data_IF_279759655917
#
_entry.id   IF_279759655917
#
_cell.length_a   1.000
_cell.length_b   1.000
_cell.length_c   1.000
_cell.angle_alpha   90.00
_cell.angle_beta   90.00
_cell.angle_gamma   90.00
#
_symmetry.space_group_name_H-M   'P 1'
#
loop_
_entity.id
_entity.type
_entity.pdbx_description
1 polymer ?
#
# COMPACT_ATOMS: atom_id res chain seq x y z
N UNK A 1 31.40 -4.88 7.18
CA UNK A 1 30.82 -3.98 6.07
C UNK A 1 30.08 -5.41 5.49
N UNK A 2 28.53 -5.30 5.89
CA UNK A 2 27.24 -5.90 5.03
C UNK A 2 26.43 -5.09 4.95
N UNK A 3 26.50 -4.88 3.64
CA UNK A 3 25.26 -3.51 3.35
C UNK A 3 24.22 -4.24 3.71
N UNK A 4 23.37 -3.81 4.36
CA UNK A 4 22.25 -3.72 5.20
C UNK A 4 20.90 -3.60 3.73
N UNK A 5 20.21 -4.23 3.66
CA UNK A 5 19.41 -4.16 2.78
C UNK A 5 18.20 -2.53 2.49
N UNK A 6 19.14 -1.89 1.15
CA UNK A 6 18.55 -0.51 1.27
C UNK A 6 16.51 -0.76 1.39
N UNK A 7 16.54 -0.15 2.70
CA UNK A 7 14.92 -0.06 2.69
C UNK A 7 14.57 1.18 1.58
N UNK A 8 13.77 1.11 1.13
CA UNK A 8 13.76 2.41 0.27
C UNK A 8 13.56 3.78 0.55
N UNK A 9 14.08 4.81 0.13
CA UNK A 9 13.77 5.66 1.08
C UNK A 9 12.02 6.29 0.58
N UNK A 10 11.49 7.04 1.30
CA UNK A 10 9.89 6.72 1.45
C UNK A 10 9.89 7.41 0.37
N UNK A 11 10.41 8.42 0.11
CA UNK A 11 10.27 9.58 -1.06
C UNK A 11 10.63 8.74 -2.39
N UNK A 12 11.04 7.67 -2.29
CA UNK A 12 10.94 6.86 -3.72
C UNK A 12 9.86 5.96 -3.88
N UNK A 13 9.05 5.56 -2.68
CA UNK A 13 8.11 4.64 -2.84
C UNK A 13 6.83 5.48 -3.20
N UNK A 14 6.68 6.66 -2.62
CA UNK A 14 5.62 7.61 -2.68
C UNK A 14 5.78 8.16 -4.57
N UNK A 15 7.13 8.06 -5.13
CA UNK A 15 6.96 8.37 -6.63
C UNK A 15 6.39 7.34 -7.32
N UNK A 16 6.64 5.82 -7.04
CA UNK A 16 5.95 4.71 -7.38
C UNK A 16 4.56 4.62 -7.48
N UNK A 17 4.18 5.30 -5.92
CA UNK A 17 2.78 5.38 -6.28
C UNK A 17 1.72 6.28 -6.92
N UNK A 18 2.46 7.92 -6.96
CA UNK A 18 1.81 8.47 -8.08
C UNK A 18 2.14 7.67 -9.52
N UNK A 19 3.08 7.42 -9.99
CA UNK A 19 3.15 6.89 -11.16
C UNK A 19 1.98 5.40 -11.13
N UNK A 20 1.94 4.72 -10.07
CA UNK A 20 1.02 3.64 -10.17
C UNK A 20 -0.28 4.33 -10.30
N UNK A 21 -0.85 4.92 -9.41
CA UNK A 21 -2.26 5.64 -9.38
C UNK A 21 -1.98 6.48 -10.81
N UNK A 22 -1.55 7.80 -11.72
CA UNK A 22 -1.89 7.85 -12.78
C UNK A 22 -1.86 7.03 -14.17
N UNK A 23 -1.12 5.90 -14.22
CA UNK A 23 -1.22 4.85 -15.31
C UNK A 23 -2.65 4.24 -14.67
N UNK A 24 -3.13 3.16 -14.16
CA UNK A 24 -4.06 2.89 -13.37
C UNK A 24 -5.46 4.28 -13.26
N UNK A 25 -5.41 4.91 -12.63
CA UNK A 25 -6.97 5.74 -13.33
C UNK A 25 -6.82 5.93 -14.79
N UNK A 26 -5.76 6.20 -15.76
CA UNK A 26 -5.97 6.64 -16.83
C UNK A 26 -6.36 5.13 -17.84
N UNK A 27 -6.09 4.37 -17.37
CA UNK A 27 -6.41 3.17 -18.55
C UNK A 27 -7.68 2.13 -17.54
N UNK A 28 -7.74 2.23 -16.39
CA UNK A 28 -8.33 0.92 -15.94
C UNK A 28 -9.11 0.82 -15.01
N UNK A 29 -9.34 2.19 -13.63
CA UNK A 29 -9.91 2.93 -12.17
C UNK A 29 -9.65 4.40 -12.82
N UNK A 30 -10.97 4.79 -13.73
CA UNK A 30 -11.27 6.31 -13.62
C UNK A 30 -11.72 6.98 -12.06
N UNK A 31 -10.89 7.83 -11.91
CA UNK A 31 -11.17 8.02 -10.49
C UNK A 31 -10.45 7.59 -9.56
N UNK A 32 -9.45 6.81 -9.68
CA UNK A 32 -8.50 6.58 -8.67
C UNK A 32 -7.40 8.13 -8.19
N UNK A 33 -7.49 7.79 -6.76
CA UNK A 33 -6.38 9.08 -6.61
C UNK A 33 -4.91 8.30 -5.47
N UNK A 34 -4.00 9.61 -5.06
CA UNK A 34 -3.11 8.52 -4.48
C UNK A 34 -3.42 8.50 -3.21
N UNK A 35 -4.98 9.56 -2.58
CA UNK A 35 -5.41 8.82 -1.28
C UNK A 35 -6.43 8.07 -1.12
N UNK A 36 -7.07 7.50 -2.47
CA UNK A 36 -7.82 6.15 -3.01
C UNK A 36 -6.76 4.85 -2.64
N UNK A 37 -5.78 5.15 -3.20
CA UNK A 37 -4.37 4.06 -3.09
C UNK A 37 -3.73 3.67 -1.81
N UNK A 38 -3.91 5.17 -1.15
CA UNK A 38 -3.43 4.92 0.39
C UNK A 38 -4.20 4.02 1.61
N UNK A 39 -5.97 4.45 1.01
CA UNK A 39 -6.93 3.81 1.51
C UNK A 39 -6.88 2.13 1.69
N UNK A 40 -7.02 1.82 0.43
CA UNK A 40 -6.74 0.48 -0.06
C UNK A 40 -5.69 -0.39 0.39
N UNK A 41 -4.68 0.60 0.23
CA UNK A 41 -3.23 -0.27 0.89
C UNK A 41 -3.26 -0.33 1.92
N UNK A 42 -3.58 0.95 2.93
CA UNK A 42 -3.95 0.20 4.50
C UNK A 42 -4.87 -1.03 4.86
N UNK A 43 -6.08 -0.86 4.55
CA UNK A 43 -6.95 -1.75 4.51
C UNK A 43 -6.77 -3.25 4.12
N UNK A 44 -6.15 -3.13 2.87
CA UNK A 44 -5.57 -4.56 2.62
C UNK A 44 -4.10 -5.13 3.78
N UNK A 45 -3.88 -4.46 4.33
CA UNK A 45 -2.52 -4.55 5.09
C UNK A 45 -3.45 -4.72 6.63
N UNK A 46 -3.88 -4.82 6.90
CA UNK A 46 -5.04 -4.51 8.10
C UNK A 46 -5.74 -5.71 7.52
N UNK A 47 -6.15 -6.13 6.49
CA UNK A 47 -7.06 -7.39 6.38
C UNK A 47 -6.35 -8.48 6.37
N UNK A 48 -4.86 -8.55 5.73
CA UNK A 48 -4.05 -9.81 6.15
C UNK A 48 -3.64 -10.31 7.31
N UNK A 49 -3.53 -9.06 8.55
CA UNK A 49 -3.07 -9.45 10.05
C UNK A 49 -4.49 -9.78 10.85
N UNK A 50 -5.88 -9.66 10.50
CA UNK A 50 -6.91 -9.86 10.55
C UNK A 50 -7.48 -11.50 10.65
N UNK A 51 -7.14 -11.54 8.58
CA UNK A 51 -7.18 -12.89 8.81
C UNK A 51 -6.21 -13.43 7.93
N UNK A 52 -5.23 -14.22 8.93
CA UNK A 52 -3.80 -14.63 8.44
C UNK A 52 -4.08 -16.17 7.20
N UNK A 53 -5.37 -16.53 7.18
CA UNK A 53 -5.68 -17.20 6.32
C UNK A 53 -5.95 -17.35 4.76
N UNK A 54 -6.40 -15.34 4.70
CA UNK A 54 -6.38 -15.55 3.11
C UNK A 54 -7.88 -15.44 2.65
N UNK A 55 -9.10 -15.40 3.72
CA UNK A 55 -10.24 -15.94 3.28
C UNK A 55 -10.46 -14.73 2.77
N UNK A 56 -10.39 -13.38 3.27
CA UNK A 56 -10.81 -12.41 3.01
C UNK A 56 -9.58 -11.55 2.19
N UNK A 57 -9.91 -11.47 1.06
CA UNK A 57 -8.98 -10.48 -0.03
C UNK A 57 -10.35 -9.21 -0.94
N UNK A 58 -9.94 -8.13 -0.19
CA UNK A 58 -10.67 -6.72 -0.18
C UNK A 58 -10.67 -6.61 -1.58
N UNK A 59 -12.02 -6.88 -2.27
CA UNK A 59 -12.17 -6.27 -3.77
C UNK A 59 -12.35 -5.26 -3.33
N UNK A 60 -11.41 -4.06 -4.80
CA UNK A 60 -11.81 -2.53 -5.04
C UNK A 60 -13.52 -2.15 -4.95
N UNK A 61 -14.27 -3.03 -4.91
CA UNK A 61 -15.72 -3.12 -4.92
C UNK A 61 -16.63 -3.23 -3.52
N UNK A 62 -15.68 -3.79 -2.67
CA UNK A 62 -16.30 -4.09 -1.36
C UNK A 62 -16.37 -3.01 -0.26
N UNK A 63 -15.83 -1.90 -1.18
CA UNK A 63 -15.78 -0.83 -0.68
C UNK A 63 -16.90 -0.20 0.52
N UNK A 64 -16.90 0.00 1.87
CA UNK A 64 -18.16 1.01 2.39
C UNK A 64 -18.13 2.22 1.67
N UNK A 65 -18.59 2.55 1.14
CA UNK A 65 -19.24 4.05 -0.45
C UNK A 65 -19.81 4.80 1.11
N UNK A 66 -20.64 3.88 2.07
CA UNK A 66 -21.05 4.89 3.15
C UNK A 66 -20.30 5.87 3.94
N UNK A 67 -19.13 5.60 4.27
CA UNK A 67 -17.83 6.45 4.93
C UNK A 67 -17.82 7.40 4.28
N UNK A 68 -18.28 9.04 4.40
CA UNK A 68 -18.11 10.23 4.36
C UNK A 68 -16.25 10.74 3.83
N UNK A 69 -16.00 9.90 4.68
CA UNK A 69 -14.28 10.31 4.96
C UNK A 69 -13.03 8.86 5.05
N UNK A 70 -13.37 7.73 3.88
CA UNK A 70 -13.03 6.55 4.15
C UNK A 70 -11.38 6.78 4.74
N UNK A 71 -10.80 7.19 3.93
CA UNK A 71 -8.78 7.37 4.04
C UNK A 71 -8.88 7.88 5.72
N UNK A 72 -9.79 8.86 6.64
CA UNK A 72 -9.43 9.17 7.96
C UNK A 72 -9.95 7.93 8.68
N UNK A 73 -11.06 7.27 8.77
CA UNK A 73 -11.66 5.98 9.12
C UNK A 73 -10.43 4.44 9.06
N UNK A 74 -10.13 4.38 8.37
CA UNK A 74 -8.88 3.86 7.88
C UNK A 74 -7.56 4.24 8.42
N UNK A 75 -7.22 5.00 8.28
CA UNK A 75 -5.87 5.69 9.06
C UNK A 75 -6.17 5.60 10.68
N UNK A 76 -7.18 5.95 10.94
CA UNK A 76 -7.55 5.60 12.35
C UNK A 76 -7.51 4.38 12.83
N UNK A 77 -8.17 3.37 12.56
CA UNK A 77 -8.17 1.95 12.81
C UNK A 77 -6.50 1.48 12.85
N UNK A 78 -5.85 1.88 11.67
CA UNK A 78 -4.32 1.75 11.30
C UNK A 78 -3.80 1.96 12.25
N UNK A 79 -3.69 3.19 13.10
CA UNK A 79 -2.85 3.38 14.06
C UNK A 79 -3.64 3.11 15.68
N UNK A 80 -4.58 2.13 15.72
CA UNK A 80 -5.16 1.67 16.44
C UNK A 80 -4.27 0.14 16.50
N UNK A 81 -4.40 -0.35 15.10
CA UNK A 81 -4.18 -1.84 14.93
C UNK A 81 -2.18 -1.84 15.47
N UNK A 82 -1.72 -0.75 14.73
CA UNK A 82 -0.32 -0.53 14.60
C UNK A 82 0.43 -0.86 16.27
N UNK A 83 0.66 -1.83 16.71
CA UNK A 83 0.88 -1.67 18.20
C UNK A 83 2.90 -1.08 18.51
N UNK A 84 2.50 -0.54 19.41
CA UNK A 84 3.70 0.77 19.68
C UNK A 84 5.18 -0.21 19.00
N UNK A 85 5.66 0.55 18.77
CA UNK A 85 7.61 0.26 18.79
C UNK A 85 7.55 0.01 20.08
N UNK A 86 8.24 -1.62 20.34
CA UNK A 86 9.02 -2.49 21.24
C UNK A 86 7.55 -3.30 22.01
N UNK A 87 6.60 -3.37 21.30
CA UNK A 87 5.52 -4.46 21.97
C UNK A 87 6.06 -6.00 20.80
N UNK A 88 5.60 -7.25 21.10
CA UNK A 88 5.71 -8.52 20.58
C UNK A 88 5.45 -8.20 18.81
N UNK A 89 6.38 -8.19 18.22
CA UNK A 89 5.45 -7.80 16.48
C UNK A 89 5.20 -6.44 16.24
N UNK A 90 5.64 -5.38 17.14
CA UNK A 90 5.56 -4.23 16.86
C UNK A 90 6.39 -3.47 15.55
N UNK A 91 5.76 -2.98 14.71
CA UNK A 91 6.42 -2.68 13.54
C UNK A 91 6.53 -1.22 13.58
N UNK A 92 7.15 -0.06 13.46
CA UNK A 92 6.92 1.21 13.61
C UNK A 92 5.76 1.43 12.38
N UNK A 93 5.31 3.06 12.74
CA UNK A 93 4.24 2.93 11.55
C UNK A 93 5.03 3.22 10.42
N UNK A 94 5.94 3.74 10.27
CA UNK A 94 6.66 3.98 8.86
C UNK A 94 6.69 2.97 8.28
N UNK A 95 6.91 1.62 8.96
CA UNK A 95 7.17 0.19 8.27
C UNK A 95 6.49 -0.35 8.01
N UNK A 96 4.87 -0.26 8.54
CA UNK A 96 3.83 -0.81 8.52
C UNK A 96 2.57 0.15 7.28
N UNK A 97 3.65 1.56 6.98
CA UNK A 97 2.73 2.09 6.02
C UNK A 97 3.34 1.60 4.84
N UNK A 98 5.27 1.61 4.46
CA UNK A 98 5.73 1.11 3.63
C UNK A 98 5.60 -0.28 3.15
N UNK A 99 5.12 -1.23 4.23
CA UNK A 99 4.67 -2.61 4.06
C UNK A 99 3.34 -2.74 3.01
N UNK A 100 3.02 -1.66 3.52
CA UNK A 100 1.23 -1.66 2.81
C UNK A 100 1.58 -1.25 1.56
N UNK A 101 2.20 -0.12 1.29
CA UNK A 101 2.67 0.13 0.16
C UNK A 101 3.20 -0.12 -1.08
N UNK A 102 3.58 -0.82 -0.74
CA UNK A 102 4.97 -1.62 -1.67
C UNK A 102 3.88 -3.04 -2.07
N UNK A 103 3.39 -3.61 -0.67
CA UNK A 103 2.60 -4.81 -1.15
C UNK A 103 1.22 -4.27 -2.65
N UNK A 104 0.38 -2.84 -1.84
CA UNK A 104 -0.49 -2.36 -3.13
C UNK A 104 0.57 -2.11 -4.48
N UNK A 105 1.62 -1.55 -4.49
CA UNK A 105 2.13 -1.51 -5.91
C UNK A 105 2.64 -2.86 -6.69
N UNK A 106 3.33 -3.80 -6.13
CA UNK A 106 3.10 -5.17 -6.58
C UNK A 106 2.36 -6.01 -7.06
N UNK A 107 0.97 -5.98 -5.90
CA UNK A 107 -0.35 -6.44 -7.03
C UNK A 107 -1.22 -5.58 -8.32
N UNK A 108 -0.83 -3.73 -7.90
CA UNK A 108 -0.93 -2.81 -9.38
C UNK A 108 -0.34 -3.34 -9.71
N UNK A 109 0.74 -3.63 -10.35
CA UNK A 109 1.75 -3.73 -11.19
C UNK A 109 1.93 -5.46 -12.03
N UNK A 110 1.44 -6.39 -11.21
CA UNK A 110 1.04 -7.51 -11.22
C UNK A 110 -1.14 -7.52 -12.16
N UNK A 111 -1.65 -6.61 -11.97
CA UNK A 111 -2.44 -6.59 -12.43
C UNK A 111 -2.73 -6.08 -13.56
N UNK A 112 -2.17 -4.72 -13.69
CA UNK A 112 -2.71 -3.76 -14.88
C UNK A 112 -0.79 -3.24 -15.63
N UNK A 113 0.25 -4.00 -15.06
CA UNK A 113 1.63 -3.77 -15.51
C UNK A 113 2.27 -4.66 -16.02
N UNK A 114 1.94 -5.90 -16.27
CA UNK A 114 2.84 -7.59 -16.46
C UNK A 114 3.42 -7.52 -15.26
N UNK A 115 3.47 -7.05 -14.31
CA UNK A 115 4.66 -6.98 -13.01
C UNK A 115 5.95 -6.21 -12.86
N UNK A 116 5.89 -5.11 -13.70
CA UNK A 116 6.93 -3.86 -14.11
C UNK A 116 6.22 -3.31 -13.16
N UNK A 117 7.54 -2.96 -12.52
CA UNK A 117 7.78 -1.09 -11.56
C UNK A 117 7.31 -0.42 -12.78
N UNK A 118 6.23 0.77 -11.62
CA UNK A 118 5.61 2.32 -12.17
C UNK A 118 6.41 3.23 -12.63
N UNK A 119 7.54 3.75 -11.89
CA UNK A 119 8.25 4.39 -11.71
C UNK A 119 9.85 3.97 -12.60
N UNK A 120 10.30 4.70 -13.47
CA UNK A 120 11.77 4.47 -13.68
C UNK A 120 12.87 4.49 -12.62
N UNK A 121 12.57 4.43 -11.33
CA UNK A 121 13.54 4.91 -10.51
C UNK A 121 14.53 3.83 -9.86
N UNK A 122 13.54 3.07 -9.71
CA UNK A 122 13.48 1.13 -9.66
C UNK A 122 14.00 0.60 -10.04
N UNK A 123 13.94 1.00 -11.47
CA UNK A 123 14.42 0.51 -12.68
C UNK A 123 15.98 0.62 -12.81
N UNK A 124 16.94 1.45 -12.36
CA UNK A 124 18.21 2.18 -12.60
C UNK A 124 18.85 1.06 -11.71
N UNK A 125 18.65 0.44 -11.06
CA UNK A 125 19.57 0.18 -9.52
C UNK A 125 19.45 -1.44 -9.90
N UNK A 126 18.84 -2.41 -10.97
CA UNK A 126 19.01 -3.71 -11.64
C UNK A 126 20.07 -3.77 -12.43
#
# INVERSE_FOLDING_TARGET
MTSDPQTPDCGETWLDVVAAVEYVAAAYRPGLTVWGALDEAVRWWMAARLDPLGEFRPSPTDMPWADPDPLRSSLREFLVTVGPVGSIGGHSLADALNDALDAWLWEMAKQFNDGHVFSRWRAREG
#
